data_IF_142324994967
#
_entry.id   IF_142324994967
#
_cell.length_a   1.000
_cell.length_b   1.000
_cell.length_c   1.000
_cell.angle_alpha   90.00
_cell.angle_beta   90.00
_cell.angle_gamma   90.00
#
_symmetry.space_group_name_H-M   'P 1'
#
loop_
_entity.id
_entity.type
_entity.pdbx_description
1 polymer ?
#
# COMPACT_ATOMS: atom_id res chain seq x y z
N UNK A 1 1.75 4.14 -4.41
CA UNK A 1 0.71 5.50 -4.00
C UNK A 1 1.06 6.68 -4.03
N UNK A 2 0.54 7.34 -4.50
CA UNK A 2 0.83 9.11 -4.79
C UNK A 2 -0.96 9.85 -4.63
N UNK A 3 -0.82 10.91 -3.61
CA UNK A 3 -1.63 11.69 -4.32
C UNK A 3 -1.94 12.68 -5.20
N UNK A 4 -2.59 13.42 -5.46
CA UNK A 4 -2.95 14.10 -6.81
C UNK A 4 -1.77 15.12 -6.93
N UNK A 5 -0.76 15.67 -6.11
CA UNK A 5 0.49 16.67 -6.16
C UNK A 5 1.82 15.43 -6.10
N UNK A 6 1.52 14.20 -6.48
CA UNK A 6 2.65 13.19 -6.70
C UNK A 6 3.29 12.93 -5.06
N UNK A 7 2.88 13.26 -4.18
CA UNK A 7 3.71 12.83 -2.84
C UNK A 7 3.21 11.12 -2.19
N UNK A 8 3.86 10.88 -2.64
CA UNK A 8 4.29 9.53 -1.58
C UNK A 8 3.76 9.13 -0.72
N UNK A 9 1.85 8.92 -0.51
CA UNK A 9 1.60 8.94 0.67
C UNK A 9 0.85 7.36 1.35
N UNK A 10 0.95 6.07 0.43
CA UNK A 10 1.10 4.91 1.40
C UNK A 10 1.86 3.84 0.05
N UNK A 11 2.51 2.76 0.94
CA UNK A 11 3.69 1.67 0.20
C UNK A 11 3.05 0.67 0.97
N UNK A 12 2.97 -0.49 -0.41
CA UNK A 12 2.60 -1.60 0.21
C UNK A 12 3.01 -2.90 -0.95
N UNK A 13 3.01 -3.87 -0.22
CA UNK A 13 3.53 -5.36 -0.95
C UNK A 13 2.29 -5.97 -1.94
N UNK A 14 2.26 -6.92 -2.58
CA UNK A 14 1.59 -7.46 -2.73
C UNK A 14 2.06 -8.98 -3.46
N UNK A 15 1.66 -10.34 -3.40
CA UNK A 15 1.79 -11.76 -4.19
C UNK A 15 1.10 -11.09 -5.33
N UNK A 16 -0.37 -10.73 -5.50
CA UNK A 16 -1.32 -11.05 -6.28
C UNK A 16 -1.75 -9.24 -6.52
N UNK A 17 -1.12 -8.42 -7.11
CA UNK A 17 -1.17 -6.91 -7.32
C UNK A 17 -2.56 -6.82 -7.83
N UNK A 18 -3.50 -7.66 -8.98
CA UNK A 18 -4.69 -7.49 -9.24
C UNK A 18 -5.45 -7.55 -8.14
N UNK A 19 -5.78 -9.01 -7.39
CA UNK A 19 -6.18 -8.66 -6.15
C UNK A 19 -6.36 -7.86 -5.30
N UNK A 20 -5.20 -7.17 -4.63
CA UNK A 20 -4.91 -6.02 -3.58
C UNK A 20 -5.46 -5.03 -4.09
N UNK A 21 -5.85 -4.71 -5.72
CA UNK A 21 -6.14 -3.46 -6.26
C UNK A 21 -7.76 -3.83 -6.44
N UNK A 22 -8.03 -4.88 -6.72
CA UNK A 22 -9.42 -4.78 -6.17
C UNK A 22 -9.94 -4.99 -4.85
N UNK A 23 -8.95 -5.40 -4.38
CA UNK A 23 -9.49 -5.11 -2.68
C UNK A 23 -9.74 -3.92 -1.81
N UNK A 24 -9.10 -3.18 -2.45
CA UNK A 24 -8.89 -1.78 -2.23
C UNK A 24 -9.75 -0.66 -3.02
N UNK A 25 -10.39 -1.24 -4.34
CA UNK A 25 -11.79 -0.48 -4.51
C UNK A 25 -12.91 -1.42 -4.72
N UNK A 26 -13.32 -2.30 -3.89
CA UNK A 26 -14.20 -2.93 -3.63
C UNK A 26 -15.30 -2.31 -3.09
N UNK A 27 -16.48 -2.30 -3.57
CA UNK A 27 -17.55 -1.61 -2.59
C UNK A 27 -18.17 -2.60 -1.56
N UNK A 28 -17.94 -3.83 -1.00
CA UNK A 28 -18.48 -4.76 -0.15
C UNK A 28 -17.52 -5.24 -0.25
N UNK A 29 -17.02 -6.08 1.20
CA UNK A 29 -15.79 -7.13 1.52
C UNK A 29 -14.65 -6.77 1.40
N UNK A 30 -14.41 -5.50 1.10
CA UNK A 30 -12.91 -5.34 0.66
C UNK A 30 -11.81 -5.30 1.83
N UNK A 31 -10.63 -3.98 1.55
CA UNK A 31 -9.91 -3.86 2.74
C UNK A 31 -10.80 -2.97 3.55
N UNK A 32 -10.57 -3.29 5.08
CA UNK A 32 -10.91 -2.03 5.61
C UNK A 32 -10.24 -1.24 6.42
N UNK A 33 -9.06 -1.25 6.31
CA UNK A 33 -8.38 0.10 6.97
C UNK A 33 -8.56 0.89 6.42
N UNK A 34 -8.97 2.24 6.90
CA UNK A 34 -9.30 3.76 7.82
C UNK A 34 -8.88 4.19 5.89
N UNK A 35 -7.59 4.47 5.95
CA UNK A 35 -6.81 4.79 4.48
C UNK A 35 -7.32 4.77 3.13
N UNK A 36 -8.07 3.45 3.01
CA UNK A 36 -8.90 2.69 2.01
C UNK A 36 -9.87 3.73 1.70
N UNK A 37 -10.58 4.01 2.55
CA UNK A 37 -11.66 5.07 2.76
C UNK A 37 -11.51 5.98 2.01
N UNK A 38 -10.01 6.33 2.37
CA UNK A 38 -9.82 8.33 1.41
C UNK A 38 -9.30 8.28 0.35
N UNK A 39 -9.04 6.86 -0.52
CA UNK A 39 -8.06 6.39 -1.49
C UNK A 39 -8.97 7.50 -2.63
N UNK A 40 -10.48 7.35 -3.14
CA UNK A 40 -11.44 8.14 -4.04
C UNK A 40 -10.82 9.74 -4.02
N UNK A 41 -10.54 10.13 -2.37
CA UNK A 41 -10.58 11.58 -2.30
C UNK A 41 -9.02 12.01 -2.39
N UNK A 42 -7.54 11.34 -2.29
CA UNK A 42 -6.78 11.21 -2.22
C UNK A 42 -5.66 10.72 -3.18
N UNK A 43 -6.31 10.08 -3.62
CA UNK A 43 -5.39 8.86 -4.81
C UNK A 43 -5.28 9.68 -6.05
N UNK A 44 -3.76 10.55 -6.38
CA UNK A 44 -3.27 10.53 -8.09
C UNK A 44 -3.22 9.80 -8.93
N UNK A 45 -2.09 8.84 -8.64
CA UNK A 45 -1.42 7.91 -9.07
C UNK A 45 -1.03 6.59 -8.40
N UNK A 46 -0.93 5.42 -9.09
CA UNK A 46 -0.18 4.29 -8.57
C UNK A 46 0.66 3.85 -9.27
N UNK A 47 2.01 4.24 -8.47
CA UNK A 47 3.36 3.76 -9.19
C UNK A 47 3.36 1.97 -8.28
N UNK A 48 3.93 0.87 -9.61
CA UNK A 48 4.01 -0.17 -9.26
C UNK A 48 5.61 -0.69 -9.41
N UNK A 49 6.29 -1.41 -8.48
CA UNK A 49 7.66 -2.21 -8.63
C UNK A 49 7.72 -3.16 -8.61
N UNK A 50 7.90 -4.32 -9.64
CA UNK A 50 7.80 -6.08 -9.97
C UNK A 50 9.32 -6.21 -9.20
N UNK A 51 8.74 -7.28 -8.36
CA UNK A 51 10.06 -7.91 -7.72
C UNK A 51 10.10 -9.49 -8.15
N UNK A 52 11.00 -10.29 -7.63
CA UNK A 52 10.94 -11.59 -8.37
C UNK A 52 10.30 -12.71 -7.24
N UNK A 53 11.15 -12.13 -5.81
CA UNK A 53 10.28 -12.85 -4.72
C UNK A 53 9.51 -12.04 -4.03
N UNK A 54 9.17 -12.67 -3.07
CA UNK A 54 8.35 -12.30 -1.45
C UNK A 54 9.68 -11.16 -0.70
N UNK A 55 10.68 -12.14 -1.05
CA UNK A 55 11.64 -11.27 0.21
C UNK A 55 12.31 -9.69 -0.57
N UNK A 56 12.77 -10.23 -2.08
CA UNK A 56 12.82 -8.31 -2.75
C UNK A 56 11.49 -7.78 -2.39
N UNK A 57 10.30 -7.95 -2.61
CA UNK A 57 9.70 -7.39 -2.38
C UNK A 57 9.41 -6.63 -0.56
N UNK A 58 9.46 -6.86 0.40
CA UNK A 58 9.89 -7.24 1.91
C UNK A 58 10.81 -5.92 1.73
N UNK A 59 12.08 -5.91 1.24
CA UNK A 59 13.03 -5.22 1.17
C UNK A 59 13.01 -3.57 0.20
N UNK A 60 12.05 -3.92 -0.34
CA UNK A 60 11.75 -2.57 -1.43
C UNK A 60 10.82 -2.02 -1.29
N UNK A 61 10.19 -2.66 -0.30
CA UNK A 61 8.80 -2.01 0.58
C UNK A 61 9.43 -0.95 2.02
N UNK A 62 10.07 -1.97 2.54
CA UNK A 62 10.71 -1.03 3.82
C UNK A 62 12.02 0.10 3.31
N UNK A 63 12.44 0.16 2.41
CA UNK A 63 13.59 0.87 1.88
C UNK A 63 12.56 2.47 1.40
N UNK A 64 11.48 1.92 0.91
CA UNK A 64 10.54 2.89 0.04
C UNK A 64 9.66 3.61 1.29
N UNK A 65 9.10 2.89 2.57
CA UNK A 65 8.76 3.53 3.75
C UNK A 65 9.83 4.14 4.37
N UNK A 66 11.34 3.88 4.80
CA UNK A 66 11.88 4.81 5.25
C UNK A 66 12.01 5.59 5.11
N UNK A 67 12.62 6.09 3.33
CA UNK A 67 12.73 7.07 2.50
C UNK A 67 11.48 8.20 2.49
N UNK A 68 10.31 7.29 2.10
CA UNK A 68 9.12 8.47 1.63
C UNK A 68 8.33 8.78 3.39
N UNK A 69 8.78 8.39 4.25
CA UNK A 69 7.44 8.41 5.59
C UNK A 69 6.45 8.75 5.41
N UNK A 70 5.61 7.31 4.48
CA UNK A 70 4.50 7.58 3.92
C UNK A 70 3.13 8.46 5.12
N UNK A 71 2.46 9.07 4.89
CA UNK A 71 1.33 9.50 6.03
C UNK A 71 0.21 8.51 5.93
N UNK A 72 0.14 7.37 5.57
CA UNK A 72 -0.54 6.05 5.42
C UNK A 72 0.03 4.94 6.09
N UNK A 73 1.27 5.08 5.91
CA UNK A 73 2.11 4.07 6.38
C UNK A 73 2.33 4.13 8.41
N UNK A 74 2.63 4.93 8.67
CA UNK A 74 2.71 5.48 10.06
C UNK A 74 1.85 5.56 10.93
N UNK A 75 0.75 5.61 10.46
CA UNK A 75 -0.58 5.52 11.05
C UNK A 75 -1.08 3.97 11.28
N UNK A 76 -0.86 3.25 10.78
CA UNK A 76 -0.66 1.51 10.98
C UNK A 76 0.11 0.88 11.84
N UNK A 77 0.96 1.91 12.66
CA UNK A 77 2.01 1.41 13.78
C UNK A 77 1.39 0.63 15.35
N UNK A 78 -0.08 -0.11 15.07
CA UNK A 78 -0.39 -1.04 15.97
C UNK A 78 0.07 -2.45 15.34
N UNK A 79 1.39 -2.94 15.54
CA UNK A 79 2.03 -3.48 16.24
C UNK A 79 1.58 -5.35 15.73
N UNK A 80 0.86 -5.64 15.05
CA UNK A 80 0.68 -6.63 14.68
C UNK A 80 0.83 -7.03 12.78
N UNK A 81 0.63 -6.32 11.40
CA UNK A 81 0.39 -6.57 10.29
C UNK A 81 1.91 -6.76 9.57
N UNK A 82 2.66 -6.90 9.56
CA UNK A 82 3.26 -7.70 8.67
C UNK A 82 2.57 -8.65 7.52
N UNK A 83 1.77 -7.99 7.05
CA UNK A 83 0.60 -8.84 6.47
C UNK A 83 1.57 -9.38 5.54
N UNK A 84 1.68 -10.88 5.62
CA UNK A 84 2.10 -12.18 5.16
C UNK A 84 0.89 -11.79 3.97
N UNK A 85 0.76 -11.66 2.86
CA UNK A 85 -0.44 -12.14 1.81
C UNK A 85 0.71 -13.68 0.97
N UNK A 86 -0.51 -14.69 1.87
CA UNK A 86 -0.11 -16.03 0.91
C UNK A 86 -0.84 -15.87 -0.19
#
# INVERSE_FOLDING_TARGET
>A
MKDKKGVVVYVGKAGNLRARLRSYFARSGGDERFFVKLLDQVLGDIEIVSTRTAQEALLVENELIKTHQPRFNVKLKDDKNFLNLR
#
